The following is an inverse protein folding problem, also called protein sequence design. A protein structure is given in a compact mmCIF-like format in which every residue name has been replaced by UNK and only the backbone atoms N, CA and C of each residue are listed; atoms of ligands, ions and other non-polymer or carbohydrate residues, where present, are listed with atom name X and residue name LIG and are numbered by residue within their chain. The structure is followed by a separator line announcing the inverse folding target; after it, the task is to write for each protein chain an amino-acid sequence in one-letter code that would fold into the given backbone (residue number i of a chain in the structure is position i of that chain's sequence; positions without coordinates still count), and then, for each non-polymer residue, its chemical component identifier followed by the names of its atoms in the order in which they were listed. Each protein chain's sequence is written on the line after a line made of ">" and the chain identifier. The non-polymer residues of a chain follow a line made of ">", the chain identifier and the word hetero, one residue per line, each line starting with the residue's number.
data_IF_297884536518
#
_entry.id   IF_297884536518
#
_cell.length_a   1.000
_cell.length_b   1.000
_cell.length_c   1.000
_cell.angle_alpha   90.00
_cell.angle_beta   90.00
_cell.angle_gamma   90.00
#
_symmetry.space_group_name_H-M   'P 1'
#
loop_
_entity.id
_entity.type
_entity.pdbx_description
1 polymer ?
#
# COMPACT_ATOMS: atom_id res chain seq x y z
N UNK A 1 22.55 30.43 -20.06
CA UNK A 1 22.59 29.12 -18.49
C UNK A 1 20.82 29.25 -18.12
N UNK A 2 20.06 30.52 -17.91
CA UNK A 2 18.81 30.18 -17.63
C UNK A 2 18.23 29.01 -17.90
N UNK A 3 17.83 28.67 -20.00
CA UNK A 3 17.47 28.07 -20.21
C UNK A 3 18.09 26.20 -19.79
N UNK A 4 18.88 26.21 -19.50
CA UNK A 4 19.90 25.04 -19.14
C UNK A 4 19.30 24.51 -17.61
N UNK A 5 19.10 25.61 -16.89
CA UNK A 5 18.48 26.02 -15.45
C UNK A 5 17.25 24.98 -15.50
N UNK A 6 16.62 25.91 -16.16
CA UNK A 6 14.97 24.97 -16.26
C UNK A 6 14.79 24.25 -16.85
N UNK A 7 15.53 23.93 -18.30
CA UNK A 7 15.36 22.16 -18.55
C UNK A 7 15.69 21.14 -17.39
N UNK A 8 17.13 21.31 -16.36
CA UNK A 8 17.46 20.79 -14.97
C UNK A 8 15.68 20.61 -14.34
N UNK A 9 15.62 21.57 -13.72
CA UNK A 9 14.70 21.90 -12.90
C UNK A 9 13.29 21.43 -13.20
N UNK A 10 12.54 21.14 -14.62
CA UNK A 10 11.57 20.28 -15.07
C UNK A 10 11.84 19.39 -15.22
N UNK A 11 13.12 18.47 -15.22
CA UNK A 11 13.48 17.11 -15.05
C UNK A 11 13.22 16.43 -13.82
N UNK A 12 13.81 17.65 -12.99
CA UNK A 12 13.88 16.98 -11.72
C UNK A 12 12.59 16.95 -11.42
N UNK A 13 11.66 17.66 -11.63
CA UNK A 13 10.08 17.82 -11.15
C UNK A 13 9.29 16.72 -11.76
N UNK A 14 9.21 15.76 -13.21
CA UNK A 14 9.29 14.79 -13.40
C UNK A 14 9.38 13.63 -12.65
N UNK A 15 10.72 13.59 -12.02
CA UNK A 15 11.52 12.33 -10.92
C UNK A 15 10.33 12.00 -10.15
N UNK A 16 9.37 13.04 -9.29
CA UNK A 16 9.00 12.78 -8.60
C UNK A 16 7.88 12.43 -8.52
N UNK A 17 7.13 11.53 -9.70
CA UNK A 17 6.58 10.77 -9.68
C UNK A 17 6.87 9.48 -9.63
N UNK A 18 7.26 8.74 -8.31
CA UNK A 18 7.64 7.45 -8.29
C UNK A 18 6.57 6.78 -7.64
N UNK A 19 6.22 6.04 -8.86
CA UNK A 19 4.55 5.20 -8.52
C UNK A 19 4.91 4.12 -7.23
N UNK A 20 4.46 3.91 -6.61
CA UNK A 20 4.29 2.97 -5.64
C UNK A 20 4.40 1.50 -5.84
N UNK A 21 5.71 1.05 -5.72
CA UNK A 21 5.31 -0.49 -6.08
C UNK A 21 4.51 -1.50 -5.26
N UNK A 22 2.83 -1.72 -6.03
CA UNK A 22 2.06 -2.71 -5.87
C UNK A 22 2.17 -4.04 -6.27
N UNK A 23 2.10 -4.97 -5.77
CA UNK A 23 2.88 -6.50 -5.88
C UNK A 23 1.43 -7.02 -6.47
N UNK A 24 1.13 -7.41 -7.41
CA UNK A 24 -0.37 -8.66 -8.04
C UNK A 24 -0.25 -9.54 -8.11
N UNK A 25 -1.24 -10.24 -7.79
CA UNK A 25 -0.98 -11.83 -8.14
C UNK A 25 -2.15 -12.05 -8.99
N UNK A 26 -2.68 -12.61 -10.18
CA UNK A 26 -3.79 -12.93 -10.81
C UNK A 26 -3.65 -13.94 -11.79
N UNK A 27 -4.69 -14.86 -12.11
CA UNK A 27 -5.05 -15.40 -13.02
C UNK A 27 -5.22 -15.04 -14.31
N UNK A 28 -3.86 -14.89 -15.16
CA UNK A 28 -4.20 -14.81 -16.32
C UNK A 28 -4.95 -15.16 -17.66
N UNK A 29 -5.34 -16.35 -17.10
CA UNK A 29 -6.32 -17.18 -18.14
C UNK A 29 -7.61 -17.38 -17.72
N UNK A 30 -7.98 -16.54 -17.23
CA UNK A 30 -9.40 -15.71 -16.85
C UNK A 30 -10.01 -14.35 -17.15
N UNK A 31 -11.05 -14.95 -17.68
CA UNK A 31 -11.89 -13.44 -18.23
C UNK A 31 -12.72 -12.90 -17.17
N UNK A 32 -11.65 -11.57 -16.74
CA UNK A 32 -12.12 -10.74 -15.75
C UNK A 32 -13.65 -9.96 -16.44
N UNK A 33 -13.46 -9.55 -17.69
CA UNK A 33 -14.23 -8.62 -17.99
C UNK A 33 -16.06 -9.42 -18.03
N UNK A 34 -16.07 -10.59 -18.14
CA UNK A 34 -17.19 -11.37 -17.92
C UNK A 34 -17.93 -10.88 -16.87
N UNK A 35 -17.40 -10.29 -15.47
CA UNK A 35 -18.03 -9.49 -14.59
C UNK A 35 -18.49 -8.57 -14.57
N UNK A 36 -19.87 -8.72 -13.87
CA UNK A 36 -21.03 -7.68 -13.98
C UNK A 36 -20.94 -7.10 -12.63
N UNK A 37 -20.80 -7.64 -11.92
CA UNK A 37 -21.02 -7.62 -9.98
C UNK A 37 -20.64 -7.62 -9.09
N UNK A 38 -20.30 -7.11 -8.12
CA UNK A 38 -20.07 -8.11 -6.33
C UNK A 38 -19.95 -7.91 -5.24
N UNK A 39 -19.67 -8.25 -4.39
CA UNK A 39 -20.48 -8.09 -3.00
C UNK A 39 -19.23 -8.06 -2.38
N UNK A 40 -19.52 -7.52 -0.94
CA UNK A 40 -17.75 -7.48 0.25
C UNK A 40 -18.41 -9.10 0.55
N UNK A 41 -17.42 -9.58 1.11
CA UNK A 41 -16.84 -11.06 1.79
C UNK A 41 -16.85 -10.87 3.07
N UNK A 42 -17.59 -11.35 3.91
CA UNK A 42 -17.54 -11.16 5.19
C UNK A 42 -16.74 -11.66 6.26
N UNK A 43 -15.50 -11.34 6.55
CA UNK A 43 -15.62 -9.75 6.77
C UNK A 43 -15.17 -8.84 6.10
N UNK A 44 -15.71 -7.78 5.23
CA UNK A 44 -15.11 -7.34 4.14
C UNK A 44 -13.79 -6.47 4.46
N UNK A 45 -13.72 -6.03 5.52
CA UNK A 45 -12.29 -5.88 6.16
C UNK A 45 -11.66 -6.36 7.73
N UNK A 46 -10.74 -6.82 7.60
CA UNK A 46 -9.71 -7.76 8.19
C UNK A 46 -8.26 -7.22 9.08
N UNK A 47 -8.74 -6.31 10.19
CA UNK A 47 -7.39 -6.34 10.50
C UNK A 47 -6.11 -7.48 11.27
N UNK A 48 -5.03 -7.14 11.33
CA UNK A 48 -4.27 -8.59 11.52
C UNK A 48 -2.21 -7.45 12.31
N UNK A 49 -2.46 -7.75 13.38
CA UNK A 49 -3.32 -8.15 14.28
C UNK A 49 -4.68 -7.94 14.85
N UNK A 50 -5.54 -8.88 15.03
CA UNK A 50 -6.85 -8.20 15.75
C UNK A 50 -6.65 -7.47 17.45
N UNK A 51 -5.91 -6.41 16.99
CA UNK A 51 -5.75 -5.12 18.50
C UNK A 51 -7.12 -3.90 17.98
N UNK A 52 -7.72 -3.83 19.35
CA UNK A 52 -8.79 -2.95 18.99
C UNK A 52 -8.12 -1.29 19.33
N UNK A 53 -6.82 -1.29 19.06
CA UNK A 53 -6.19 0.37 19.25
C UNK A 53 -5.77 0.54 17.51
N UNK A 54 -5.48 -0.26 16.82
CA UNK A 54 -5.51 -0.12 15.77
C UNK A 54 -6.51 -0.47 14.68
N UNK A 55 -7.71 -0.38 15.20
CA UNK A 55 -9.74 -0.63 14.90
C UNK A 55 -9.53 0.58 14.84
N UNK A 56 -10.48 1.45 13.36
CA UNK A 56 -10.92 2.26 13.53
C UNK A 56 -12.18 2.38 12.06
N UNK A 57 -13.34 2.84 12.86
CA UNK A 57 -14.23 2.84 11.77
C UNK A 57 -14.26 4.19 10.45
N UNK A 58 -13.25 5.22 10.90
CA UNK A 58 -12.78 5.69 9.28
C UNK A 58 -12.27 5.46 8.85
N UNK A 59 -10.72 4.38 9.20
CA UNK A 59 -10.03 3.95 8.58
C UNK A 59 -11.03 2.58 7.52
N UNK A 60 -11.94 1.98 7.86
CA UNK A 60 -12.43 0.86 7.59
C UNK A 60 -13.75 1.95 6.28
N UNK A 61 -14.02 2.99 6.82
CA UNK A 61 -15.01 3.89 5.73
C UNK A 61 -14.33 4.25 4.72
N UNK A 62 -12.89 4.73 4.82
CA UNK A 62 -11.89 5.19 3.65
C UNK A 62 -11.54 3.67 2.78
N UNK A 63 -11.11 2.69 3.33
CA UNK A 63 -10.79 1.17 2.23
C UNK A 63 -12.30 0.88 1.88
N UNK A 64 -13.19 0.92 2.58
CA UNK A 64 -14.47 0.50 1.87
C UNK A 64 -14.38 1.60 0.38
N UNK A 65 -14.98 2.55 0.67
CA UNK A 65 -14.93 3.24 -0.04
C UNK A 65 -13.67 3.61 -1.40
N UNK A 66 -12.75 3.47 -1.23
CA UNK A 66 -11.58 3.52 -2.37
C UNK A 66 -11.79 2.53 -2.96
N UNK A 67 -12.16 1.21 -2.15
CA UNK A 67 -12.20 -0.27 -3.05
C UNK A 67 -13.87 0.24 -3.74
N UNK A 68 -14.65 0.61 -3.61
CA UNK A 68 -15.78 0.41 -4.18
C UNK A 68 -15.57 1.64 -5.63
N UNK A 69 -14.84 2.55 -5.38
CA UNK A 69 -14.89 4.07 -6.42
C UNK A 69 -14.33 3.03 -7.50
N UNK A 70 -12.87 2.35 -6.73
CA UNK A 70 -12.19 1.80 -7.78
C UNK A 70 -12.70 0.60 -8.99
N UNK A 71 -13.33 -0.09 -8.12
CA UNK A 71 -14.53 -1.21 -8.39
C UNK A 71 -15.70 -0.69 -9.50
N UNK A 72 -16.20 0.65 -9.40
CA UNK A 72 -16.89 1.14 -10.02
C UNK A 72 -16.15 2.01 -11.47
N UNK A 73 -15.56 2.01 -11.09
CA UNK A 73 -14.38 2.84 -12.64
C UNK A 73 -14.02 1.51 -13.24
N UNK A 74 -13.83 0.57 -12.75
CA UNK A 74 -13.60 -0.96 -13.65
C UNK A 74 -15.29 -0.96 -14.50
N UNK A 75 -16.40 -0.63 -14.22
CA UNK A 75 -17.77 -1.09 -14.51
C UNK A 75 -18.14 -1.93 -13.76
N UNK A 76 -17.77 -2.39 -12.43
CA UNK A 76 -18.32 -3.12 -11.36
C UNK A 76 -19.30 -2.62 -10.42
N UNK A 77 -20.66 -3.30 -10.40
CA UNK A 77 -21.60 -2.52 -9.92
C UNK A 77 -21.97 -3.66 -9.13
N UNK A 78 -22.08 -3.20 -7.17
CA UNK A 78 -22.63 -4.20 -6.12
C UNK A 78 -23.89 -4.49 -6.39
N UNK A 79 -23.82 -5.88 -6.26
CA UNK A 79 -24.60 -7.27 -6.00
C UNK A 79 -26.10 -6.43 -5.82
N UNK A 80 -27.37 -6.72 -6.05
CA UNK A 80 -28.52 -6.41 -5.53
C UNK A 80 -28.87 -7.72 -4.09
N UNK A 81 -29.15 -6.95 -3.07
CA UNK A 81 -29.90 -7.41 -2.11
C UNK A 81 -30.81 -8.31 -2.46
N UNK A 82 -29.63 -9.79 -1.75
CA UNK A 82 -30.06 -11.56 -2.08
C UNK A 82 -29.65 -12.36 -3.52
N UNK A 83 -29.11 -11.10 -4.31
CA UNK A 83 -28.62 -11.75 -5.80
C UNK A 83 -27.18 -12.47 -5.53
N UNK A 84 -27.28 -13.09 -6.21
CA UNK A 84 -25.71 -13.78 -6.21
C UNK A 84 -24.46 -12.59 -7.03
N UNK A 85 -23.32 -12.71 -6.45
CA UNK A 85 -22.19 -12.23 -6.94
C UNK A 85 -21.44 -12.87 -8.03
N UNK A 86 -20.84 -12.16 -8.34
CA UNK A 86 -20.11 -12.51 -9.80
C UNK A 86 -18.35 -12.86 -8.53
N UNK A 87 -18.49 -11.51 -8.24
CA UNK A 87 -16.94 -11.16 -7.36
C UNK A 87 -17.23 -11.16 -6.35
N UNK A 88 -16.14 -11.74 -4.82
CA UNK A 88 -15.87 -11.21 -3.52
C UNK A 88 -15.67 -11.03 -3.44
N UNK A 89 -15.19 -9.70 -2.68
CA UNK A 89 -14.05 -8.58 -2.22
C UNK A 89 -13.67 -8.93 -0.74
N UNK A 90 -12.63 -8.96 -0.35
CA UNK A 90 -12.58 -9.03 1.20
C UNK A 90 -10.65 -8.09 1.17
N UNK A 91 -10.38 -7.23 2.39
CA UNK A 91 -9.20 -6.76 2.05
C UNK A 91 -8.56 -6.71 3.57
N UNK A 92 -7.57 -6.76 3.45
CA UNK A 92 -6.85 -7.04 4.93
C UNK A 92 -5.94 -6.09 5.29
N UNK A 93 -6.02 -5.56 6.41
CA UNK A 93 -4.88 -4.41 7.22
C UNK A 93 -4.30 -5.17 7.88
N UNK A 94 -2.80 -5.23 7.62
CA UNK A 94 -1.84 -5.62 7.81
C UNK A 94 -0.74 -4.65 8.58
N UNK A 95 -0.42 -4.75 9.96
CA UNK A 95 0.62 -4.09 10.59
C UNK A 95 1.48 -4.84 11.35
N UNK A 96 2.64 -4.70 10.86
CA UNK A 96 4.01 -5.24 11.13
C UNK A 96 4.66 -4.12 11.89
N UNK A 97 5.60 -5.32 13.45
CA UNK A 97 6.03 -4.64 13.61
C UNK A 97 7.62 -4.55 13.21
N UNK A 98 8.35 -3.92 12.72
CA UNK A 98 9.31 -3.85 11.87
C UNK A 98 10.36 -3.18 12.98
N UNK A 99 10.92 -4.14 13.73
CA UNK A 99 12.07 -3.70 14.65
C UNK A 99 13.01 -3.58 13.70
N UNK A 100 13.27 -1.87 13.76
CA UNK A 100 15.02 -1.40 13.11
C UNK A 100 15.92 -1.76 14.17
N UNK A 101 16.87 -2.23 14.06
CA UNK A 101 18.04 -2.27 14.81
C UNK A 101 19.03 -0.82 14.48
N UNK A 102 18.56 0.15 15.74
CA UNK A 102 19.01 1.43 14.90
C UNK A 102 20.42 1.42 15.94
N UNK A 103 21.94 0.98 15.70
CA UNK A 103 22.99 0.56 16.15
C UNK A 103 23.69 2.42 16.29
N UNK A 104 23.25 2.80 16.89
CA UNK A 104 23.91 4.25 17.52
C UNK A 104 25.20 4.03 17.97
N UNK A 105 26.26 3.64 17.21
CA UNK A 105 27.66 3.68 16.89
C UNK A 105 28.13 5.37 17.69
N UNK A 106 28.14 5.71 19.37
CA UNK A 106 28.77 6.73 19.38
C UNK A 106 30.18 6.80 19.53
N UNK A 107 30.86 6.51 18.22
CA UNK A 107 31.86 6.96 17.99
C UNK A 107 32.59 7.28 17.10
N UNK A 108 32.93 8.76 17.26
CA UNK A 108 33.41 9.52 16.22
C UNK A 108 33.91 11.27 16.98
N UNK A 109 34.91 11.20 17.91
CA UNK A 109 35.23 12.51 18.17
C UNK A 109 36.86 12.42 18.40
N UNK A 110 37.65 12.42 17.38
CA UNK A 110 39.13 12.54 17.34
C UNK A 110 40.06 12.01 18.30
N UNK A 111 41.11 11.15 18.19
CA UNK A 111 42.31 11.30 18.07
C UNK A 111 42.39 9.65 18.75
N UNK A 112 43.58 8.79 17.79
CA UNK A 112 44.57 7.89 18.38
C UNK A 112 45.26 6.76 17.47
N UNK A 113 45.68 6.65 17.04
CA UNK A 113 46.69 6.04 16.29
C UNK A 113 46.86 4.37 16.68
N UNK A 114 45.78 3.97 17.50
CA UNK A 114 45.91 2.07 17.40
C UNK A 114 44.55 1.75 17.69
N UNK A 115 45.20 0.91 16.15
CA UNK A 115 44.16 -0.40 16.15
C UNK A 115 44.01 -1.31 17.01
N UNK A 116 43.05 -1.60 17.40
CA UNK A 116 42.68 -2.81 18.44
C UNK A 116 41.17 -2.40 18.55
N UNK A 117 40.75 -3.87 17.44
CA UNK A 117 40.24 -5.04 18.02
C UNK A 117 39.32 -5.24 19.36
N UNK A 118 37.66 -4.91 19.21
CA UNK A 118 37.02 -5.86 19.70
C UNK A 118 35.40 -5.48 19.20
N UNK A 119 35.13 -6.76 18.80
CA UNK A 119 33.73 -7.15 17.80
C UNK A 119 32.37 -6.51 18.88
#
# INVERSE_FOLDING_TARGET
>A
MLRRLLLVSFAALLAACSSHNVQQDYDASRDFAAYRNWAWQEPGLQYRPDDPRIKSDLTEQRIRQAVSDQLDQRGLRPAPPGARADLNVRTYLIVEQRQQQVTTNYGGGWGGYWGGYWG
#
